data_IF_329969703577
#
_entry.id   IF_329969703577
#
_cell.length_a   1.000
_cell.length_b   1.000
_cell.length_c   1.000
_cell.angle_alpha   90.00
_cell.angle_beta   90.00
_cell.angle_gamma   90.00
#
_symmetry.space_group_name_H-M   'P 1'
#
loop_
_entity.id
_entity.type
_entity.pdbx_description
1 polymer ?
#
# COMPACT_ATOMS: atom_id res chain seq x y z
N UNK A 1 -6.48 17.38 24.61
CA UNK A 1 -5.58 16.80 23.20
C UNK A 1 -6.34 15.13 22.89
N UNK A 2 -6.07 14.83 21.33
CA UNK A 2 -6.59 13.80 20.74
C UNK A 2 -4.69 12.93 20.58
N UNK A 3 -5.32 12.00 21.28
CA UNK A 3 -3.31 10.84 21.82
C UNK A 3 -3.94 9.62 21.11
N UNK A 4 -4.95 9.48 20.20
CA UNK A 4 -5.45 8.76 19.59
C UNK A 4 -4.34 8.34 19.28
N UNK A 5 -4.13 8.86 17.62
CA UNK A 5 -2.98 9.29 16.36
C UNK A 5 -1.62 8.42 17.35
N UNK A 6 -1.38 9.05 18.30
CA UNK A 6 0.19 8.76 18.46
C UNK A 6 0.13 7.14 18.69
N UNK A 7 -0.74 6.79 19.94
CA UNK A 7 -1.02 5.45 20.41
C UNK A 7 -0.95 4.40 19.18
N UNK A 8 -1.68 5.02 18.51
CA UNK A 8 -1.44 4.12 16.85
C UNK A 8 -0.56 4.15 16.01
N UNK A 9 0.52 5.26 15.89
CA UNK A 9 1.53 5.29 15.49
C UNK A 9 2.39 4.18 16.20
N UNK A 10 2.43 4.45 17.51
CA UNK A 10 3.53 3.43 18.27
C UNK A 10 3.06 2.40 18.44
N UNK A 11 1.87 1.90 18.08
CA UNK A 11 1.59 0.66 18.26
C UNK A 11 2.37 -0.24 16.75
N UNK A 12 1.78 0.68 15.85
CA UNK A 12 1.95 0.03 14.29
C UNK A 12 4.22 -0.08 14.40
N UNK A 13 4.38 0.78 14.56
CA UNK A 13 6.15 1.10 14.76
C UNK A 13 6.20 -0.01 15.21
N UNK A 14 5.84 -0.35 16.59
CA UNK A 14 5.91 -1.41 17.77
C UNK A 14 5.63 -2.93 17.20
N UNK A 15 4.73 -3.06 16.39
CA UNK A 15 4.28 -4.37 16.10
C UNK A 15 5.59 -4.40 14.62
N UNK A 16 5.57 -3.37 13.72
CA UNK A 16 6.87 -3.71 12.95
C UNK A 16 8.00 -4.36 13.51
N UNK A 17 8.88 -3.31 14.52
CA UNK A 17 9.87 -3.90 15.56
C UNK A 17 9.80 -5.21 15.65
N UNK A 18 8.39 -5.55 16.69
CA UNK A 18 8.09 -7.68 16.58
C UNK A 18 8.47 -8.34 15.73
N UNK A 19 7.81 -7.80 14.59
CA UNK A 19 7.95 -8.89 13.34
C UNK A 19 9.27 -8.66 12.96
N UNK A 20 10.32 -7.55 13.24
CA UNK A 20 11.92 -8.02 12.28
C UNK A 20 12.37 -8.83 13.38
N UNK A 21 12.19 -8.44 14.66
CA UNK A 21 12.85 -9.29 15.80
C UNK A 21 12.57 -10.57 15.83
N UNK A 22 11.19 -10.98 15.85
CA UNK A 22 10.85 -12.67 15.83
C UNK A 22 11.04 -13.46 14.44
N UNK A 23 11.35 -12.48 13.43
CA UNK A 23 11.68 -13.07 11.78
C UNK A 23 10.40 -13.38 11.11
N UNK A 24 9.22 -13.06 12.15
CA UNK A 24 8.14 -12.85 11.13
C UNK A 24 7.84 -12.19 9.37
N UNK A 25 8.58 -11.04 9.91
CA UNK A 25 8.36 -10.41 8.24
C UNK A 25 9.25 -10.96 7.33
N UNK A 26 10.47 -11.40 7.58
CA UNK A 26 10.83 -12.24 6.70
C UNK A 26 10.27 -13.57 6.28
N UNK A 27 9.83 -14.34 7.00
CA UNK A 27 9.08 -15.70 6.83
C UNK A 27 7.56 -15.16 5.88
N UNK A 28 7.43 -13.81 5.88
CA UNK A 28 5.78 -13.36 5.24
C UNK A 28 6.45 -12.60 3.98
N UNK A 29 7.98 -12.16 3.82
CA UNK A 29 8.65 -11.91 2.58
C UNK A 29 8.48 -12.67 1.62
N UNK A 30 9.44 -14.10 2.50
CA UNK A 30 9.83 -15.26 1.94
C UNK A 30 8.57 -15.94 1.22
N UNK A 31 7.17 -15.89 1.72
CA UNK A 31 5.76 -16.25 1.24
C UNK A 31 5.46 -15.71 -0.49
N UNK A 32 5.71 -14.13 0.14
CA UNK A 32 4.58 -13.60 -0.37
C UNK A 32 5.63 -12.57 -1.92
N UNK A 33 6.98 -12.06 -1.44
CA UNK A 33 7.69 -11.95 -2.48
C UNK A 33 7.78 -12.81 -3.71
N UNK A 34 7.98 -13.79 -3.62
CA UNK A 34 8.46 -14.98 -5.12
C UNK A 34 7.19 -14.62 -5.76
N UNK A 35 5.86 -14.52 -5.76
CA UNK A 35 5.18 -14.35 -6.35
C UNK A 35 4.85 -12.83 -6.95
N UNK A 36 5.76 -11.75 -6.47
CA UNK A 36 5.83 -10.90 -7.13
C UNK A 36 6.90 -10.80 -8.29
N UNK A 37 7.78 -11.86 -8.38
CA UNK A 37 9.11 -11.69 -8.95
C UNK A 37 9.81 -10.85 -9.63
N UNK A 38 9.73 -9.88 -7.86
CA UNK A 38 10.50 -8.43 -8.46
C UNK A 38 12.00 -8.72 -9.07
N UNK A 39 12.27 -8.06 -10.03
CA UNK A 39 13.76 -8.35 -11.28
C UNK A 39 14.37 -6.65 -10.84
N UNK A 40 16.10 -6.71 -10.23
CA UNK A 40 16.58 -5.20 -10.18
C UNK A 40 16.48 -5.17 -11.89
N UNK A 41 16.47 -3.66 -11.54
CA UNK A 41 16.50 -3.15 -13.10
C UNK A 41 15.02 -2.81 -13.70
N UNK A 42 14.07 -3.39 -13.61
CA UNK A 42 12.78 -3.44 -14.17
C UNK A 42 11.56 -2.69 -13.53
N UNK A 43 12.50 -1.45 -13.12
CA UNK A 43 11.66 -0.30 -12.61
C UNK A 43 10.24 -0.50 -12.90
N UNK A 44 9.79 0.18 -13.92
CA UNK A 44 8.19 -0.63 -14.47
C UNK A 44 7.17 -1.53 -14.05
N UNK A 45 7.81 -2.58 -14.20
CA UNK A 45 7.13 -3.79 -13.66
C UNK A 45 7.32 -3.72 -12.37
N UNK A 46 8.13 -3.55 -11.29
CA UNK A 46 8.46 -3.82 -10.41
C UNK A 46 7.75 -2.83 -9.67
N UNK A 47 7.52 -1.86 -10.17
CA UNK A 47 6.70 -0.13 -9.31
C UNK A 47 5.06 -1.15 -9.60
N UNK A 48 4.57 -1.22 -11.02
CA UNK A 48 3.22 -2.10 -11.18
C UNK A 48 3.16 -2.54 -10.51
N UNK A 49 3.80 -3.64 -10.13
CA UNK A 49 3.52 -5.05 -9.69
C UNK A 49 3.18 -4.80 -8.31
N UNK A 50 4.57 -4.02 -7.46
CA UNK A 50 4.03 -3.61 -6.11
C UNK A 50 2.50 -2.95 -5.62
N UNK A 51 2.57 -1.59 -6.63
CA UNK A 51 1.31 -1.15 -6.16
C UNK A 51 -0.16 -1.40 -6.36
N UNK A 52 -0.24 -2.65 -7.80
CA UNK A 52 -1.18 -3.99 -7.77
C UNK A 52 -1.59 -4.47 -6.78
N UNK A 53 -0.22 -5.07 -6.06
CA UNK A 53 0.21 -6.05 -5.03
C UNK A 53 -0.93 -5.28 -3.88
N UNK A 54 -0.22 -4.17 -3.64
CA UNK A 54 -0.42 -3.44 -2.21
C UNK A 54 -2.13 -3.14 -2.43
N UNK A 55 -2.61 -2.68 -3.84
CA UNK A 55 -3.83 -2.61 -4.00
C UNK A 55 -4.59 -3.58 -3.57
N UNK A 56 -4.61 -5.04 -4.04
CA UNK A 56 -4.69 -5.78 -3.98
C UNK A 56 -4.98 -6.46 -2.41
N UNK A 57 -3.94 -6.66 -1.91
CA UNK A 57 -3.77 -6.47 -0.17
C UNK A 57 -4.58 -5.57 0.17
N UNK A 58 -5.25 -4.19 -0.16
CA UNK A 58 -6.74 -3.50 0.37
C UNK A 58 -7.93 -4.01 0.22
N UNK A 59 -8.05 -5.21 -0.82
CA UNK A 59 -9.77 -5.95 -0.23
C UNK A 59 -9.24 -6.84 0.80
N UNK A 60 -8.48 -7.18 1.92
CA UNK A 60 -7.59 -8.29 2.17
C UNK A 60 -7.72 -7.76 3.29
N UNK A 61 -7.24 -6.43 3.37
CA UNK A 61 -7.00 -5.34 5.12
C UNK A 61 -7.35 -4.12 4.68
N UNK A 62 -7.69 -3.16 5.62
CA UNK A 62 -8.20 -1.92 5.56
C UNK A 62 -6.76 -1.22 5.21
N UNK A 63 -7.53 -0.11 4.37
CA UNK A 63 -6.15 1.22 4.01
C UNK A 63 -5.27 1.86 5.05
N UNK A 64 -5.53 1.86 6.19
CA UNK A 64 -5.19 2.03 7.45
C UNK A 64 -4.08 1.05 8.14
N UNK A 65 -4.80 -0.03 8.21
CA UNK A 65 -3.63 -1.10 8.15
C UNK A 65 -2.25 -1.42 7.75
N UNK A 66 -2.24 -0.94 6.12
CA UNK A 66 -1.62 -1.75 5.25
C UNK A 66 -0.15 -1.06 5.94
N UNK A 67 0.11 0.25 6.22
CA UNK A 67 1.65 0.61 6.51
C UNK A 67 2.06 -0.41 7.45
N UNK A 68 1.31 -1.02 8.40
CA UNK A 68 1.48 -1.82 9.67
C UNK A 68 2.18 -3.40 9.49
N UNK A 69 1.53 -3.61 8.17
CA UNK A 69 2.21 -5.09 7.07
C UNK A 69 3.10 -4.72 5.94
N UNK A 70 3.25 -3.45 5.91
CA UNK A 70 4.40 -3.25 4.64
C UNK A 70 5.46 -2.65 5.22
N UNK A 71 5.57 -1.76 5.83
CA UNK A 71 6.70 -1.40 6.63
C UNK A 71 7.64 -2.56 7.19
N UNK A 72 7.38 -3.11 8.29
CA UNK A 72 8.03 -4.66 8.41
C UNK A 72 9.01 -4.93 6.94
N UNK A 73 8.22 -5.11 5.89
CA UNK A 73 8.94 -5.87 4.24
C UNK A 73 9.25 -5.21 3.70
N UNK A 74 9.03 -3.94 3.68
CA UNK A 74 10.16 -2.70 2.93
C UNK A 74 11.66 -2.73 2.51
N UNK A 75 12.46 -3.32 3.56
CA UNK A 75 13.91 -3.36 3.43
C UNK A 75 13.97 -4.54 2.98
N UNK A 76 12.99 -5.81 2.53
CA UNK A 76 13.22 -6.64 1.72
C UNK A 76 12.69 -6.30 0.32
N UNK A 77 11.65 -5.38 -0.09
CA UNK A 77 11.17 -4.97 -1.32
C UNK A 77 12.56 -3.96 -2.37
N UNK A 78 13.03 -3.48 -0.81
CA UNK A 78 14.20 -2.93 -1.57
C UNK A 78 15.42 -3.34 -1.84
N UNK A 79 15.55 -4.53 -1.15
CA UNK A 79 17.00 -5.20 -1.41
C UNK A 79 16.12 -6.42 -3.13
N UNK A 80 14.87 -6.77 -2.93
CA UNK A 80 14.54 -7.48 -3.91
C UNK A 80 14.95 -6.46 -5.54
N UNK A 81 14.30 -4.96 -5.16
CA UNK A 81 14.06 -4.38 -6.36
C UNK A 81 15.45 -3.38 -6.49
N UNK A 82 16.54 -3.93 -5.99
CA UNK A 82 17.64 -2.87 -5.65
C UNK A 82 17.31 -1.39 -5.67
N UNK A 83 16.45 -0.72 -5.44
CA UNK A 83 15.55 0.32 -4.69
C UNK A 83 16.05 0.58 -3.47
N UNK A 84 15.86 2.50 -3.30
CA UNK A 84 15.75 2.70 -1.86
C UNK A 84 14.90 2.37 -0.52
N UNK A 85 15.25 2.44 0.66
CA UNK A 85 14.02 1.77 1.68
C UNK A 85 12.85 2.76 1.16
N UNK A 86 13.49 4.44 0.94
CA UNK A 86 12.03 5.27 1.07
C UNK A 86 11.48 4.75 -1.14
N UNK A 87 11.74 4.64 -1.67
CA UNK A 87 11.30 4.47 -2.92
C UNK A 87 10.53 2.97 -2.71
N UNK A 88 10.86 2.21 -1.85
CA UNK A 88 9.83 0.70 -1.68
C UNK A 88 8.80 1.24 -0.93
N UNK A 89 8.96 2.20 0.35
CA UNK A 89 8.04 2.58 0.90
C UNK A 89 6.95 3.48 0.64
N UNK A 90 7.70 4.39 -0.27
CA UNK A 90 5.95 5.17 -1.06
C UNK A 90 5.90 4.42 -2.37
N UNK A 91 6.31 3.41 -3.36
CA UNK A 91 5.53 2.70 -4.06
C UNK A 91 4.78 1.64 -3.21
N UNK A 92 4.78 0.88 -2.21
CA UNK A 92 3.97 0.66 -1.86
C UNK A 92 2.59 1.54 -0.87
N UNK A 93 3.16 3.03 -1.18
CA UNK A 93 2.05 3.96 -0.34
C UNK A 93 1.05 4.38 -1.42
N UNK A 94 1.31 3.80 -2.81
CA UNK A 94 0.51 4.41 -3.79
C UNK A 94 -1.17 3.63 -4.16
N UNK A 95 -0.36 2.17 -3.85
CA UNK A 95 -1.64 1.03 -3.68
C UNK A 95 -2.55 1.06 -2.69
N UNK A 96 -2.31 1.75 -1.79
CA UNK A 96 -3.48 1.66 -0.55
C UNK A 96 -3.65 3.40 -0.56
N UNK A 97 -3.71 3.81 -1.56
CA UNK A 97 -3.94 5.67 -1.12
C UNK A 97 -5.05 5.49 -2.10
N UNK A 98 -5.11 4.68 -3.22
CA UNK A 98 -6.34 4.49 -3.71
C UNK A 98 -7.72 3.65 -3.30
N UNK A 99 -8.77 4.23 -3.36
CA UNK A 99 -9.82 3.30 -2.44
C UNK A 99 -10.40 2.56 -3.84
N UNK A 100 -10.50 1.17 -3.81
CA UNK A 100 -10.84 0.53 -4.93
C UNK A 100 -12.54 0.17 -4.61
N UNK A 101 -12.53 -0.40 -3.07
CA UNK A 101 -14.24 -0.54 -2.28
C UNK A 101 -14.71 0.24 -0.90
N UNK A 102 -16.01 0.27 -1.00
CA UNK A 102 -15.62 1.55 0.53
C UNK A 102 -15.42 0.93 1.76
N UNK A 103 -15.83 -0.71 1.51
CA UNK A 103 -15.47 -1.04 2.94
C UNK A 103 -13.81 -1.22 3.35
N UNK A 104 -12.63 -0.77 2.70
CA UNK A 104 -11.77 -1.08 2.91
C UNK A 104 -11.00 0.17 3.31
N UNK A 105 -12.33 0.99 3.45
CA UNK A 105 -11.84 2.56 4.11
C UNK A 105 -13.18 2.86 5.56
N UNK A 106 -12.40 2.58 6.64
CA UNK A 106 -13.61 2.85 7.71
C UNK A 106 -14.31 3.89 7.91
N UNK A 107 -13.48 5.07 7.56
CA UNK A 107 -14.41 6.28 7.73
C UNK A 107 -15.03 6.60 6.70
N UNK A 108 -14.95 5.83 5.93
CA UNK A 108 -16.44 5.78 4.39
C UNK A 108 -17.88 5.34 4.47
N UNK A 109 -16.66 3.93 5.42
CA UNK A 109 -18.07 3.12 5.66
C UNK A 109 -19.35 3.74 6.70
N UNK A 110 -18.88 4.51 7.74
CA UNK A 110 -19.56 5.31 8.81
C UNK A 110 -20.16 6.41 8.66
N UNK A 111 -19.40 7.29 7.49
CA UNK A 111 -20.13 7.94 6.37
C UNK A 111 -20.99 7.70 5.60
N UNK A 112 -20.96 6.77 4.93
CA UNK A 112 -22.46 5.71 4.28
C UNK A 112 -23.30 5.53 5.59
N UNK A 113 -23.17 5.41 6.82
CA UNK A 113 -24.30 4.96 7.92
C UNK A 113 -24.99 6.25 8.32
N UNK A 114 -24.05 7.36 8.37
CA UNK A 114 -24.97 8.30 8.75
C UNK A 114 -25.69 9.06 7.25
N UNK A 115 -24.70 9.04 6.25
CA UNK A 115 -25.86 9.79 4.81
C UNK A 115 -26.68 9.08 4.42
N UNK A 116 -27.24 7.76 4.85
CA UNK A 116 -27.88 6.54 3.98
C UNK A 116 -27.64 6.20 2.82
N UNK A 117 -26.58 6.49 1.96
CA UNK A 117 -26.02 6.22 0.93
C UNK A 117 -25.58 4.54 0.63
N UNK A 118 -26.69 4.03 0.15
CA UNK A 118 -26.25 2.32 -0.64
C UNK A 118 -24.83 2.16 -0.61
N UNK A 119 -24.63 1.09 -0.44
CA UNK A 119 -22.97 0.01 -0.88
C UNK A 119 -22.73 0.09 -2.60
N UNK A 120 -23.82 -0.03 -3.16
CA UNK A 120 -23.75 -0.51 -4.73
C UNK A 120 -23.63 1.43 -4.77
N UNK A 121 -24.33 2.31 -4.66
CA UNK A 121 -23.70 3.73 -5.43
C UNK A 121 -22.34 4.27 -4.97
N UNK A 122 -22.21 4.13 -3.49
CA UNK A 122 -20.58 4.00 -2.87
C UNK A 122 -19.49 3.26 -3.44
N UNK A 123 -19.65 2.05 -3.96
CA UNK A 123 -18.78 0.98 -4.61
C UNK A 123 -18.89 1.63 -6.29
N UNK A 124 -19.92 2.13 -6.77
CA UNK A 124 -19.62 2.57 -8.54
C UNK A 124 -18.85 3.63 -8.31
N UNK A 125 -18.94 4.61 -7.25
CA UNK A 125 -18.36 5.68 -7.47
C UNK A 125 -16.44 5.59 -6.97
N UNK A 126 -16.36 4.64 -5.83
CA UNK A 126 -15.31 4.33 -5.40
C UNK A 126 -14.48 3.47 -7.07
N UNK A 127 -15.22 2.72 -7.24
CA UNK A 127 -14.47 2.03 -8.63
C UNK A 127 -14.08 3.17 -9.50
N UNK A 128 -15.23 3.90 -10.12
CA UNK A 128 -15.07 5.13 -11.36
C UNK A 128 -13.95 6.09 -11.28
N UNK A 129 -13.55 6.20 -9.54
CA UNK A 129 -12.59 6.69 -9.09
C UNK A 129 -11.45 6.28 -9.42
N UNK A 130 -11.49 4.65 -9.18
CA UNK A 130 -10.28 4.08 -9.09
C UNK A 130 -9.52 3.28 -10.51
N UNK A 131 -10.45 3.68 -11.73
CA UNK A 131 -9.97 3.29 -12.97
C UNK A 131 -8.83 4.31 -13.88
N UNK A 132 -9.43 5.42 -13.37
CA UNK A 132 -8.73 6.83 -14.16
C UNK A 132 -7.99 6.71 -12.97
N UNK A 133 -7.56 6.73 -11.98
CA UNK A 133 -6.35 6.26 -11.01
C UNK A 133 -5.39 5.05 -11.62
N UNK A 134 -5.50 3.92 -11.76
CA UNK A 134 -5.03 3.23 -11.89
C UNK A 134 -4.08 3.48 -13.46
N UNK A 135 -5.38 3.78 -14.32
CA UNK A 135 -4.81 3.97 -15.82
C UNK A 135 -4.24 5.40 -16.08
N UNK A 136 -4.13 6.34 -15.28
CA UNK A 136 -3.46 7.79 -15.83
C UNK A 136 -2.88 7.94 -14.52
N UNK A 137 -3.24 8.18 -13.46
CA UNK A 137 -2.34 8.63 -11.83
C UNK A 137 -1.24 7.92 -12.03
N UNK A 138 -1.26 6.35 -11.66
CA UNK A 138 0.01 5.44 -11.78
C UNK A 138 1.18 5.43 -12.41
N UNK A 139 0.46 5.40 -14.32
CA UNK A 139 1.81 5.35 -14.61
C UNK A 139 2.66 7.40 -14.88
N UNK A 140 1.64 8.42 -14.59
CA UNK A 140 2.24 9.25 -14.25
C UNK A 140 2.86 9.53 -12.93
N UNK A 141 2.36 8.77 -12.04
CA UNK A 141 3.41 8.80 -10.85
C UNK A 141 4.45 7.93 -11.19
N UNK A 142 4.79 6.87 -12.14
CA UNK A 142 5.72 6.44 -12.29
C UNK A 142 7.03 7.15 -13.24
N UNK A 143 6.43 7.83 -14.46
CA UNK A 143 7.04 8.77 -14.74
C UNK A 143 7.45 10.01 -13.75
N UNK A 144 7.01 10.60 -12.80
CA UNK A 144 7.20 11.52 -11.76
C UNK A 144 8.56 10.87 -10.93
N UNK A 145 8.44 9.20 -10.47
CA UNK A 145 9.60 9.13 -9.70
C UNK A 145 10.76 8.57 -10.70
N UNK A 146 11.04 8.38 -12.63
CA UNK A 146 11.64 8.53 -12.72
C UNK A 146 12.30 9.74 -12.87
N UNK A 147 11.33 10.50 -13.37
CA UNK A 147 11.93 12.71 -13.65
C UNK A 147 13.05 12.93 -12.21
N UNK A 148 12.39 12.27 -11.39
CA UNK A 148 13.19 13.05 -9.95
C UNK A 148 14.30 11.57 -9.40
N UNK A 149 14.97 10.76 -10.12
CA UNK A 149 15.27 9.67 -9.87
C UNK A 149 15.47 9.06 -8.69
N UNK A 150 14.08 8.75 -8.27
CA UNK A 150 13.60 7.78 -7.09
C UNK A 150 14.09 6.34 -7.40
N UNK A 151 14.06 5.73 -8.47
CA UNK A 151 14.68 4.27 -8.93
C UNK A 151 16.32 3.92 -8.77
N UNK A 152 16.94 5.08 -9.19
CA UNK A 152 18.35 5.06 -9.47
C UNK A 152 19.26 6.40 -9.45
#
# INVERSE_FOLDING_TARGET
MKYGPFFYIGAVLGLGAVMTHTGTSAALGASVLPALALVPGENFRNFALLALATSAASLITTNPAQPALVAPLAQQIAEATGWSLTASLMTAALGFSNVLLPYTVPPLMVAMQITGIGFRDAARYTLALAVPSYLILLPLDYLWWQAIGYFG
#
